data_IF_570996542932
#
_entry.id   IF_570996542932
#
_cell.length_a   1.000
_cell.length_b   1.000
_cell.length_c   1.000
_cell.angle_alpha   90.00
_cell.angle_beta   90.00
_cell.angle_gamma   90.00
#
_symmetry.space_group_name_H-M   'P 1'
#
loop_
_entity.id
_entity.type
_entity.pdbx_description
1 polymer ?
#
# COMPACT_ATOMS: atom_id res chain seq x y z
N UNK A 1 1.75 16.00 8.42
CA UNK A 1 0.67 14.57 7.98
C UNK A 1 1.93 13.27 8.34
N UNK A 2 2.74 12.87 7.40
CA UNK A 2 3.65 11.69 7.89
C UNK A 2 4.08 11.90 9.85
N UNK A 3 4.50 13.00 10.15
CA UNK A 3 4.93 13.25 11.45
C UNK A 3 4.10 13.06 12.75
N UNK A 4 3.05 13.18 12.55
CA UNK A 4 1.24 13.16 13.37
C UNK A 4 1.19 11.82 13.28
N UNK A 5 1.33 11.01 11.75
CA UNK A 5 0.96 9.71 11.97
C UNK A 5 1.82 8.76 12.68
N UNK A 6 3.23 8.88 12.77
CA UNK A 6 4.00 8.20 13.23
C UNK A 6 3.59 8.79 14.69
N UNK A 7 3.76 9.80 15.49
CA UNK A 7 3.32 10.02 16.49
C UNK A 7 2.50 9.71 17.25
N UNK A 8 1.04 9.07 16.47
CA UNK A 8 0.13 8.56 16.81
C UNK A 8 0.37 6.64 16.52
N UNK A 9 1.25 6.51 16.23
CA UNK A 9 1.81 4.64 16.70
C UNK A 9 1.29 4.02 14.95
N UNK A 10 1.11 4.92 14.08
CA UNK A 10 1.12 4.19 12.48
C UNK A 10 1.97 3.91 12.04
N UNK A 11 2.69 2.71 11.30
CA UNK A 11 3.78 2.21 10.39
C UNK A 11 3.51 3.60 9.41
N UNK A 12 5.26 3.80 8.75
CA UNK A 12 4.64 4.76 7.23
C UNK A 12 5.84 3.47 6.70
N UNK A 13 5.16 3.65 5.30
CA UNK A 13 5.68 2.75 4.47
C UNK A 13 5.98 4.00 2.89
N UNK A 14 6.79 3.51 1.77
CA UNK A 14 7.32 3.94 0.71
C UNK A 14 6.38 3.93 -0.15
N UNK A 15 5.37 4.89 -0.94
CA UNK A 15 4.88 4.26 -2.23
C UNK A 15 5.19 5.29 -2.67
N UNK A 16 6.51 5.10 -3.49
CA UNK A 16 7.47 5.76 -4.19
C UNK A 16 6.95 7.46 -3.95
N UNK A 17 7.93 8.35 -4.64
CA UNK A 17 7.37 9.45 -4.37
C UNK A 17 6.49 10.16 -5.87
N UNK A 18 6.77 10.01 -6.83
CA UNK A 18 6.44 10.22 -8.13
C UNK A 18 4.83 9.69 -8.34
N UNK A 19 5.18 8.45 -7.96
CA UNK A 19 3.20 8.10 -8.13
C UNK A 19 3.02 7.67 -9.65
N UNK A 20 4.03 8.17 -10.60
CA UNK A 20 3.98 8.43 -12.12
C UNK A 20 4.59 7.35 -13.02
N UNK A 21 3.35 6.29 -13.09
CA UNK A 21 4.66 4.71 -14.11
C UNK A 21 5.43 5.09 -14.84
N UNK A 22 5.21 6.15 -15.91
CA UNK A 22 6.20 6.30 -16.84
C UNK A 22 7.95 6.85 -16.39
N UNK A 23 7.40 7.27 -14.88
CA UNK A 23 8.93 7.75 -13.97
C UNK A 23 9.09 6.67 -13.34
N UNK A 24 8.24 6.43 -12.78
CA UNK A 24 8.95 4.79 -11.99
C UNK A 24 9.18 3.17 -12.64
N UNK A 25 8.60 2.81 -13.75
CA UNK A 25 8.73 1.97 -13.85
C UNK A 25 9.46 1.48 -15.61
N UNK A 26 10.73 2.50 -15.84
CA UNK A 26 11.48 2.64 -17.02
C UNK A 26 12.71 2.06 -16.59
N UNK A 27 12.82 2.16 -15.53
CA UNK A 27 13.77 1.18 -14.88
C UNK A 27 14.52 0.93 -13.92
N UNK A 28 15.04 -0.05 -12.86
CA UNK A 28 15.37 -0.87 -11.96
C UNK A 28 15.47 0.63 -10.70
N UNK A 29 16.91 1.07 -11.63
CA UNK A 29 17.85 2.19 -11.20
C UNK A 29 16.61 3.92 -11.05
N UNK A 30 15.90 4.15 -11.97
CA UNK A 30 15.23 5.09 -11.77
C UNK A 30 14.04 4.42 -10.52
N UNK A 31 13.18 3.75 -10.65
CA UNK A 31 12.68 3.15 -9.35
C UNK A 31 13.10 3.58 -8.38
N UNK A 32 14.58 3.06 -7.71
CA UNK A 32 15.14 3.67 -6.43
C UNK A 32 15.37 4.77 -6.41
N UNK A 33 15.78 5.20 -7.27
CA UNK A 33 15.80 7.09 -7.36
C UNK A 33 14.84 7.37 -6.49
N UNK A 34 13.61 7.14 -7.39
CA UNK A 34 12.32 8.00 -6.53
C UNK A 34 12.11 7.19 -5.53
N UNK A 35 12.30 5.79 -4.85
CA UNK A 35 11.88 5.41 -3.86
C UNK A 35 13.03 6.34 -2.45
N UNK A 36 14.36 6.40 -2.85
CA UNK A 36 15.17 7.13 -1.90
C UNK A 36 14.79 8.56 -1.43
N UNK A 37 14.05 9.09 -3.00
CA UNK A 37 13.75 10.37 -2.54
C UNK A 37 12.71 10.62 -1.76
N UNK A 38 11.76 9.67 -1.90
CA UNK A 38 10.88 9.86 -0.81
C UNK A 38 10.76 8.84 0.65
N UNK A 39 12.12 8.32 0.62
CA UNK A 39 12.40 7.71 1.91
C UNK A 39 13.42 9.03 2.85
N UNK A 40 13.95 9.86 1.54
CA UNK A 40 14.27 10.93 2.66
C UNK A 40 14.04 12.09 3.59
N UNK A 41 12.69 11.95 2.46
CA UNK A 41 11.51 12.99 3.22
C UNK A 41 10.95 12.46 4.26
N UNK A 42 10.49 11.28 4.28
CA UNK A 42 10.07 10.48 5.54
C UNK A 42 11.24 10.59 6.93
N UNK A 43 13.01 10.30 6.92
CA UNK A 43 13.55 10.54 7.33
C UNK A 43 13.72 12.02 7.99
N UNK A 44 13.26 12.99 6.80
CA UNK A 44 13.56 14.58 7.29
C UNK A 44 12.62 14.87 8.36
N UNK A 45 11.27 14.30 8.01
CA UNK A 45 10.08 14.17 9.23
C UNK A 45 10.09 13.24 10.83
N UNK A 46 10.78 12.57 10.60
CA UNK A 46 10.34 11.12 11.57
C UNK A 46 11.82 10.74 12.04
N UNK A 47 12.97 10.85 11.44
CA UNK A 47 13.69 10.69 12.22
C UNK A 47 14.35 9.62 11.79
N UNK A 48 13.58 8.48 10.98
CA UNK A 48 14.43 7.47 10.81
C UNK A 48 13.92 6.92 9.10
N UNK A 49 14.76 6.28 8.28
CA UNK A 49 14.12 5.66 7.30
C UNK A 49 12.87 4.70 7.24
N UNK A 50 12.09 4.23 6.63
CA UNK A 50 11.42 3.19 6.65
C UNK A 50 12.15 2.09 5.52
N UNK A 51 11.63 1.06 5.64
CA UNK A 51 12.24 -0.66 5.34
C UNK A 51 10.72 -1.44 4.51
N UNK A 52 9.56 -0.39 4.91
CA UNK A 52 7.96 -0.84 3.93
C UNK A 52 7.89 -0.17 2.92
N UNK A 53 7.45 -1.07 1.91
CA UNK A 53 7.21 -0.34 1.02
C UNK A 53 5.86 -1.46 0.01
N UNK A 54 5.43 -0.56 -0.63
CA UNK A 54 4.18 -1.09 -1.60
C UNK A 54 4.62 -0.09 -3.53
N UNK A 55 4.58 -1.13 -3.81
CA UNK A 55 4.66 -0.71 -5.62
C UNK A 55 2.73 -0.28 -5.73
N UNK A 56 3.28 1.35 -6.60
CA UNK A 56 2.19 1.22 -7.31
C UNK A 56 1.42 0.63 -8.45
N UNK A 57 0.33 0.37 -7.90
CA UNK A 57 -0.95 -0.90 -8.54
C UNK A 57 -0.40 -2.09 -8.18
N UNK A 58 0.52 -2.57 -7.20
CA UNK A 58 0.91 -3.65 -6.60
C UNK A 58 2.11 -4.16 -7.76
N UNK A 59 2.68 -5.66 -7.09
CA UNK A 59 3.54 -6.56 -7.94
C UNK A 59 2.86 -6.76 -9.10
N UNK A 60 1.27 -7.18 -9.06
CA UNK A 60 1.03 -7.50 -10.30
C UNK A 60 0.44 -6.70 -11.09
N UNK A 61 0.44 -5.66 -10.99
CA UNK A 61 0.27 -4.41 -12.12
C UNK A 61 0.79 -5.08 -13.42
N UNK A 62 -0.18 -4.77 -14.84
CA UNK A 62 0.63 -5.21 -15.83
C UNK A 62 0.70 -3.77 -16.65
N UNK A 63 0.71 -2.86 -16.06
CA UNK A 63 0.76 -1.26 -16.41
C UNK A 63 2.25 -0.81 -17.16
N UNK A 64 2.90 -1.07 -16.05
CA UNK A 64 4.64 -1.46 -16.05
C UNK A 64 5.01 -1.60 -17.50
N UNK A 65 4.53 -2.90 -17.94
CA UNK A 65 5.21 -3.35 -19.23
C UNK A 65 5.59 -2.54 -20.34
N UNK A 66 4.26 -1.30 -20.54
CA UNK A 66 4.64 -0.44 -21.25
C UNK A 66 5.47 0.64 -21.34
N UNK A 67 6.28 0.45 -20.13
CA UNK A 67 7.47 1.09 -19.78
C UNK A 67 9.19 0.68 -20.26
N UNK A 68 8.72 -0.66 -19.37
CA UNK A 68 10.30 -1.77 -19.16
C UNK A 68 9.36 -3.60 -19.48
N UNK A 69 9.72 -4.07 -20.05
CA UNK A 69 9.41 -5.63 -19.84
C UNK A 69 10.08 -6.27 -18.76
N UNK A 70 9.27 -7.12 -17.87
CA UNK A 70 9.88 -7.86 -17.11
C UNK A 70 10.29 -7.14 -15.61
N UNK A 71 9.86 -5.36 -16.12
CA UNK A 71 10.22 -4.50 -14.91
C UNK A 71 9.87 -5.13 -13.47
N UNK A 72 8.45 -5.57 -12.97
CA UNK A 72 7.96 -5.86 -12.01
C UNK A 72 8.99 -6.68 -11.41
N UNK A 73 9.19 -8.27 -12.18
CA UNK A 73 9.87 -9.51 -11.88
C UNK A 73 11.55 -8.69 -11.53
N UNK A 74 11.90 -7.89 -11.81
CA UNK A 74 13.29 -7.22 -11.45
C UNK A 74 13.21 -6.80 -10.30
N UNK A 75 12.06 -5.72 -10.27
CA UNK A 75 12.17 -4.66 -9.05
C UNK A 75 11.72 -5.31 -7.89
N UNK A 76 10.67 -6.91 -7.57
CA UNK A 76 10.94 -7.58 -6.49
C UNK A 76 11.36 -8.04 -5.79
N UNK A 77 12.49 -8.49 -6.66
CA UNK A 77 14.12 -9.04 -6.57
C UNK A 77 14.69 -8.22 -5.51
N UNK A 78 14.76 -6.98 -6.54
CA UNK A 78 15.78 -5.93 -6.27
C UNK A 78 15.40 -5.39 -4.91
N UNK A 79 14.18 -5.19 -4.89
CA UNK A 79 13.65 -4.44 -3.39
C UNK A 79 14.50 -5.01 -2.09
N UNK A 80 13.93 -6.43 -2.19
CA UNK A 80 14.42 -7.45 -0.78
C UNK A 80 15.84 -7.38 -0.73
N UNK A 81 16.68 -7.48 -2.01
CA UNK A 81 17.66 -7.59 -2.14
C UNK A 81 18.63 -5.90 -1.20
N UNK A 82 17.93 -4.71 -1.41
CA UNK A 82 17.99 -3.78 -0.55
C UNK A 82 18.06 -3.60 0.96
N UNK A 83 16.88 -4.48 1.35
CA UNK A 83 16.64 -4.91 2.23
C UNK A 83 14.94 -4.38 2.70
N UNK A 84 14.06 -3.62 1.46
CA UNK A 84 12.84 -3.09 1.53
C UNK A 84 12.15 -4.67 1.82
N UNK A 85 11.18 -4.97 2.38
CA UNK A 85 9.88 -5.67 2.74
C UNK A 85 8.99 -5.12 1.93
N UNK A 86 8.27 -5.91 0.88
CA UNK A 86 7.10 -5.29 0.26
C UNK A 86 6.09 -5.73 0.47
N UNK A 87 4.54 -4.80 0.53
CA UNK A 87 3.20 -5.75 0.98
C UNK A 87 2.57 -5.29 -0.21
N UNK A 88 1.81 -5.94 -0.46
CA UNK A 88 0.62 -5.96 -1.75
C UNK A 88 -0.32 -6.20 -1.10
N UNK A 89 -1.90 -6.76 -0.89
CA UNK A 89 -2.96 -6.89 0.17
C UNK A 89 -4.09 -7.90 -0.34
N UNK A 90 -4.57 -8.76 0.43
CA UNK A 90 -5.31 -9.83 0.30
C UNK A 90 -6.94 -8.62 0.05
N UNK A 91 -7.61 -7.79 0.84
CA UNK A 91 -8.71 -7.80 0.57
C UNK A 91 -8.96 -6.24 0.34
N UNK A 92 -9.99 -5.51 -0.31
CA UNK A 92 -9.67 -4.30 -0.51
C UNK A 92 -11.56 -3.56 -0.54
N UNK A 93 -11.53 -2.13 0.00
CA UNK A 93 -13.00 -1.70 -0.41
C UNK A 93 -13.34 -1.45 -1.59
N UNK A 94 -12.69 -1.45 -2.78
CA UNK A 94 -13.07 -0.88 -3.89
C UNK A 94 -12.98 0.60 -4.23
N UNK A 95 -12.19 1.26 -3.26
CA UNK A 95 -11.69 2.64 -3.12
C UNK A 95 -11.24 3.20 -4.48
N UNK A 96 -10.54 2.62 -5.09
CA UNK A 96 -9.64 2.42 -6.00
C UNK A 96 -10.16 3.51 -7.21
N UNK A 97 -11.82 3.55 -7.41
CA UNK A 97 -12.53 4.79 -7.92
C UNK A 97 -13.47 5.15 -6.75
N UNK A 98 -12.87 6.51 -7.24
CA UNK A 98 -13.44 7.77 -6.03
C UNK A 98 -14.81 8.19 -6.27
N UNK A 99 -15.38 7.69 -7.04
CA UNK A 99 -16.94 7.64 -7.61
C UNK A 99 -17.51 6.97 -6.89
N UNK A 100 -17.47 5.61 -6.02
CA UNK A 100 -18.10 4.58 -4.99
C UNK A 100 -18.56 5.06 -3.72
N UNK A 101 -19.66 5.22 -3.90
CA UNK A 101 -20.88 5.27 -2.57
C UNK A 101 -20.27 4.56 -1.51
N UNK A 102 -20.38 5.19 -0.24
CA UNK A 102 -20.13 4.85 0.93
C UNK A 102 -20.54 3.64 1.20
N UNK A 103 -22.23 3.10 0.66
CA UNK A 103 -22.58 1.96 0.82
C UNK A 103 -21.89 0.21 0.29
N UNK A 104 -21.35 1.17 -0.62
CA UNK A 104 -20.55 0.30 -1.72
C UNK A 104 -19.32 -0.12 -1.11
N UNK A 105 -18.66 0.93 -0.93
CA UNK A 105 -17.16 0.88 -0.09
C UNK A 105 -17.63 -0.39 1.64
N UNK A 106 -18.33 0.18 1.97
CA UNK A 106 -18.66 -0.59 3.46
C UNK A 106 -19.26 -2.00 2.81
N UNK A 107 -20.15 -2.38 1.73
CA UNK A 107 -20.37 -3.85 1.79
C UNK A 107 -19.23 -4.67 1.08
N UNK A 108 -18.37 -3.92 0.29
CA UNK A 108 -16.95 -4.55 -0.05
C UNK A 108 -16.35 -5.03 0.69
N UNK A 109 -15.94 -3.97 1.52
CA UNK A 109 -14.99 -4.07 2.82
C UNK A 109 -15.38 -5.14 3.67
N UNK A 110 -16.53 -5.45 4.07
CA UNK A 110 -17.02 -6.26 4.90
C UNK A 110 -17.14 -7.61 4.47
N UNK A 111 -17.45 -8.00 2.95
CA UNK A 111 -17.89 -8.97 2.12
C UNK A 111 -16.12 -9.33 2.18
N UNK A 112 -15.30 -8.58 1.54
CA UNK A 112 -13.76 -9.57 1.42
C UNK A 112 -13.20 -9.62 2.65
N UNK A 113 -13.18 -9.42 3.54
CA UNK A 113 -12.89 -10.22 4.86
C UNK A 113 -13.15 -11.42 5.66
N UNK A 114 -14.70 -11.93 4.70
CA UNK A 114 -14.93 -12.97 5.29
C UNK A 114 -13.97 -13.94 4.84
N UNK A 115 -14.12 -15.17 6.09
CA UNK A 115 -13.35 -16.52 6.11
C UNK A 115 -11.87 -15.72 6.12
N UNK A 116 -11.54 -14.85 6.77
CA UNK A 116 -9.93 -14.30 6.98
C UNK A 116 -9.57 -15.05 7.55
N UNK A 117 -8.16 -14.93 8.83
CA UNK A 117 -7.85 -14.94 9.87
C UNK A 117 -6.91 -13.67 9.71
N UNK A 118 -6.16 -13.54 8.74
CA UNK A 118 -5.16 -11.96 8.52
C UNK A 118 -5.83 -11.65 7.45
N UNK A 119 -5.91 -10.15 7.44
CA UNK A 119 -6.14 -9.31 6.25
C UNK A 119 -5.38 -8.47 6.40
N UNK A 120 -4.60 -7.85 5.09
CA UNK A 120 -4.03 -6.95 4.83
C UNK A 120 -5.11 -5.95 3.55
N UNK A 121 -5.76 -4.99 4.75
CA UNK A 121 -6.71 -4.18 3.34
C UNK A 121 -6.04 -3.30 2.82
N UNK A 122 -6.16 -2.99 1.76
CA UNK A 122 -6.36 -1.86 0.37
C UNK A 122 -7.01 -0.57 0.81
N UNK A 123 -6.34 0.31 1.31
CA UNK A 123 -7.59 1.38 0.90
C UNK A 123 -6.74 2.54 0.97
N UNK A 124 -7.33 3.84 -0.06
CA UNK A 124 -6.97 5.16 -0.30
C UNK A 124 -7.14 6.11 -0.04
N UNK A 125 -6.45 7.42 0.64
CA UNK A 125 -7.05 8.40 1.65
C UNK A 125 -6.58 9.87 0.69
N UNK A 126 -6.14 9.70 -0.36
CA UNK A 126 -6.56 11.01 -1.16
C UNK A 126 -7.53 11.79 -1.37
N UNK A 127 -7.13 12.90 -1.61
CA UNK A 127 -8.04 13.86 -1.58
C UNK A 127 -9.57 13.75 -2.12
N UNK A 128 -9.20 12.92 -3.29
CA UNK A 128 -10.74 12.41 -3.56
C UNK A 128 -11.74 11.34 -3.11
N UNK A 129 -10.59 10.78 -2.25
CA UNK A 129 -11.50 9.48 -1.47
C UNK A 129 -12.28 10.22 0.26
N UNK A 130 -12.75 10.88 -0.21
CA UNK A 130 -13.91 11.49 0.79
C UNK A 130 -14.96 10.03 1.26
N UNK A 131 -15.45 9.33 0.67
CA UNK A 131 -16.45 8.36 0.67
C UNK A 131 -15.65 7.15 1.65
N UNK A 132 -14.09 6.80 1.14
CA UNK A 132 -13.46 6.00 1.80
C UNK A 132 -13.50 6.45 3.48
N UNK A 133 -12.90 7.79 3.65
CA UNK A 133 -12.89 8.44 5.31
C UNK A 133 -14.33 8.06 5.64
N UNK A 134 -15.51 8.35 5.36
CA UNK A 134 -16.75 8.41 5.72
C UNK A 134 -17.08 6.81 5.96
N UNK A 135 -16.50 5.85 4.84
CA UNK A 135 -16.82 4.39 5.47
C UNK A 135 -16.09 4.06 6.81
N UNK A 136 -14.59 4.57 6.79
CA UNK A 136 -14.15 4.11 7.60
C UNK A 136 -14.66 3.65 9.21
N UNK A 137 -15.32 4.96 9.78
CA UNK A 137 -15.59 4.10 11.34
C UNK A 137 -17.03 2.96 11.28
N UNK A 138 -17.36 2.76 10.28
CA UNK A 138 -18.47 1.70 9.85
C UNK A 138 -17.66 0.60 9.99
N UNK A 139 -16.50 0.26 8.83
CA UNK A 139 -15.82 -0.78 8.59
C UNK A 139 -15.12 -0.95 10.25
N UNK A 140 -14.34 -0.24 10.58
CA UNK A 140 -13.83 -0.47 11.64
C UNK A 140 -14.59 -1.26 13.33
N UNK A 141 -15.04 -0.52 13.33
CA UNK A 141 -16.41 -0.98 14.02
C UNK A 141 -16.81 -2.30 13.91
N UNK A 142 -17.17 -2.66 12.25
CA UNK A 142 -17.60 -4.08 12.05
C UNK A 142 -16.54 -5.09 12.17
N UNK A 143 -15.27 -4.55 11.79
CA UNK A 143 -14.06 -5.80 12.04
C UNK A 143 -13.59 -5.99 13.44
N UNK A 144 -14.03 -5.11 14.19
CA UNK A 144 -13.90 -5.41 16.06
C UNK A 144 -14.88 -6.12 16.58
N UNK A 145 -15.91 -6.09 15.97
CA UNK A 145 -17.41 -6.81 16.20
C UNK A 145 -17.25 -7.94 16.00
N UNK A 146 -16.65 -8.70 14.74
CA UNK A 146 -15.80 -9.64 13.94
C UNK A 146 -14.57 -10.51 14.78
N UNK A 147 -14.08 -9.63 15.64
CA UNK A 147 -13.09 -10.24 16.73
C UNK A 147 -11.88 -9.91 15.97
N UNK A 148 -11.65 -9.02 15.24
CA UNK A 148 -10.15 -8.51 14.14
C UNK A 148 -9.68 -7.80 15.58
N UNK A 149 -8.54 -7.69 15.50
CA UNK A 149 -7.55 -6.93 15.73
C UNK A 149 -6.65 -5.88 14.60
N UNK A 150 -6.50 -4.83 15.15
CA UNK A 150 -5.90 -4.00 14.61
C UNK A 150 -4.20 -3.82 14.82
N UNK A 151 -3.18 -3.99 14.17
CA UNK A 151 -1.59 -4.04 13.85
C UNK A 151 -1.60 -3.24 12.68
N UNK A 152 -0.31 -3.07 13.33
CA UNK A 152 0.70 -2.01 12.51
C UNK A 152 1.46 -2.84 11.48
N UNK A 153 2.12 -2.37 10.75
CA UNK A 153 3.05 -3.16 9.75
C UNK A 153 4.23 -3.42 10.38
N UNK A 154 5.06 -4.61 10.48
CA UNK A 154 6.47 -4.65 11.15
C UNK A 154 6.84 -6.09 10.81
N UNK A 155 8.20 -5.86 11.53
CA UNK A 155 8.98 -7.22 11.32
C UNK A 155 8.13 -8.58 10.96
N UNK A 156 7.18 -8.57 12.00
CA UNK A 156 6.68 -9.90 12.38
C UNK A 156 5.21 -10.05 11.25
N UNK A 157 4.88 -8.74 10.56
CA UNK A 157 3.79 -9.11 9.86
C UNK A 157 3.56 -10.06 8.60
N UNK A 158 2.62 -11.07 8.15
CA UNK A 158 2.97 -11.59 7.43
C UNK A 158 2.99 -10.57 5.88
N UNK A 159 3.27 -11.55 4.94
CA UNK A 159 3.68 -10.85 3.97
C UNK A 159 2.86 -11.09 2.90
N UNK A 160 1.87 -10.54 1.97
CA UNK A 160 1.01 -10.50 1.10
C UNK A 160 1.75 -10.00 -0.54
N UNK A 161 2.12 -10.97 -1.15
CA UNK A 161 2.70 -11.21 -2.21
C UNK A 161 1.42 -11.62 -3.20
N UNK A 162 1.11 -10.75 -4.41
CA UNK A 162 0.70 -11.26 -5.74
C UNK A 162 1.24 -11.80 -6.55
N UNK A 163 0.41 -12.43 -7.53
CA UNK A 163 1.53 -12.97 -8.06
C UNK A 163 2.09 -12.01 -9.36
N UNK A 164 3.30 -12.15 -9.78
CA UNK A 164 4.23 -11.21 -10.46
C UNK A 164 3.71 -11.52 -12.05
N UNK A 165 3.30 -10.57 -12.60
CA UNK A 165 2.57 -10.60 -13.79
C UNK A 165 3.58 -10.10 -14.88
N UNK A 166 4.48 -9.70 -14.61
CA UNK A 166 5.67 -9.01 -15.86
C UNK A 166 6.99 -9.28 -15.30
#
# INVERSE_FOLDING_TARGET
MIKEEVKRGHAIGVHTYAHDYKTIYTSVDGYFKDVEKMNDIIEKQTGKRTKILRFPGGVSNTVSRKYASKIMSKLAKKVEEHGYHYYDWNASNGDGNCYTSVDSLINTGLKEVRNQDTVMMLMHDGGANKATVEALPTLLNSYIQQGFEFRIIDDTTPVFHHHIAN
#
